data_IF_126206215597
#
_entry.id   IF_126206215597
#
_cell.length_a   1.000
_cell.length_b   1.000
_cell.length_c   1.000
_cell.angle_alpha   90.00
_cell.angle_beta   90.00
_cell.angle_gamma   90.00
#
_symmetry.space_group_name_H-M   'P 1'
#
loop_
_entity.id
_entity.type
_entity.pdbx_description
1 polymer ?
#
# COMPACT_ATOMS: atom_id res chain seq x y z
N UNK A 1 12.66 -5.43 -3.31
CA UNK A 1 10.93 -5.87 -3.81
C UNK A 1 9.81 -4.84 -3.23
N UNK A 2 9.53 -4.04 -3.98
CA UNK A 2 8.06 -3.76 -3.07
C UNK A 2 7.22 -3.57 -4.87
N UNK A 3 5.57 -3.66 -3.95
CA UNK A 3 4.53 -3.18 -5.24
C UNK A 3 4.44 -1.67 -5.55
N UNK A 4 5.27 -0.54 -4.98
CA UNK A 4 5.24 0.41 -5.42
C UNK A 4 6.12 0.47 -6.36
N UNK A 5 7.01 -0.25 -7.06
CA UNK A 5 7.52 -0.23 -8.04
C UNK A 5 6.72 -1.03 -9.43
N UNK A 6 5.40 -1.16 -9.21
CA UNK A 6 4.38 -1.23 -9.91
C UNK A 6 3.13 -0.65 -10.03
N UNK A 7 3.22 0.65 -9.60
CA UNK A 7 2.28 1.70 -9.46
C UNK A 7 1.09 0.60 -9.06
N UNK A 8 0.90 0.04 -7.85
CA UNK A 8 0.36 -0.75 -7.32
C UNK A 8 0.08 -0.95 -5.79
N UNK A 9 0.75 0.30 -5.48
CA UNK A 9 1.01 0.64 -3.98
C UNK A 9 1.11 2.19 -3.31
N UNK A 10 0.82 2.72 -2.21
CA UNK A 10 1.33 3.97 -1.58
C UNK A 10 1.33 3.75 -0.47
N UNK A 11 2.30 5.00 -0.33
CA UNK A 11 1.93 5.33 1.44
C UNK A 11 1.48 6.61 1.58
N UNK A 12 0.80 7.08 2.80
CA UNK A 12 0.31 7.84 2.84
C UNK A 12 0.25 8.19 4.57
N UNK A 13 -0.10 9.29 5.15
CA UNK A 13 0.33 9.62 6.59
C UNK A 13 -1.06 10.35 6.55
N UNK A 14 -1.86 10.42 8.18
CA UNK A 14 -2.87 11.59 8.48
C UNK A 14 -1.93 12.84 8.55
N UNK A 15 -2.91 13.72 8.07
CA UNK A 15 -2.26 15.31 8.48
C UNK A 15 -3.19 15.98 9.74
N UNK A 16 -2.57 16.38 10.99
CA UNK A 16 -3.45 16.79 12.48
C UNK A 16 -2.86 18.11 11.82
N UNK A 17 -4.05 19.52 11.88
CA UNK A 17 -3.04 20.55 11.85
C UNK A 17 -2.78 21.07 10.93
N UNK A 18 -2.29 20.13 9.87
CA UNK A 18 -1.42 19.95 8.21
C UNK A 18 0.05 19.46 9.19
N UNK A 19 -0.07 19.20 10.20
CA UNK A 19 0.91 18.36 10.28
C UNK A 19 1.22 17.25 9.84
N UNK A 20 2.13 16.28 9.52
CA UNK A 20 1.36 14.59 9.69
C UNK A 20 2.09 13.98 11.18
N UNK A 21 1.10 13.52 11.34
CA UNK A 21 1.16 12.82 12.35
C UNK A 21 1.57 10.90 12.74
N UNK A 22 2.79 10.81 12.57
CA UNK A 22 3.66 9.68 12.29
C UNK A 22 3.29 8.67 13.51
N UNK A 23 3.04 9.14 14.70
CA UNK A 23 2.73 8.19 15.73
C UNK A 23 1.26 7.71 15.94
N UNK A 24 1.22 6.53 15.46
CA UNK A 24 0.07 5.39 15.68
C UNK A 24 -0.84 5.85 16.63
N UNK A 25 -0.17 5.39 18.00
CA UNK A 25 -0.42 5.46 19.33
C UNK A 25 -1.04 7.10 19.37
N UNK A 26 0.00 7.77 19.06
CA UNK A 26 -0.88 9.58 19.35
C UNK A 26 -1.99 9.74 18.49
N UNK A 27 -2.24 9.70 17.37
CA UNK A 27 -3.05 9.59 16.02
C UNK A 27 -4.30 8.32 15.84
N UNK A 28 -4.09 7.23 16.86
CA UNK A 28 -4.98 6.13 16.72
C UNK A 28 -6.23 6.53 15.78
N UNK A 29 -7.11 7.33 16.06
CA UNK A 29 -8.66 7.50 15.52
C UNK A 29 -8.26 8.05 13.86
N UNK A 30 -7.22 8.84 13.49
CA UNK A 30 -6.82 9.36 12.09
C UNK A 30 -6.71 7.86 11.37
N UNK A 31 -5.60 7.26 12.02
CA UNK A 31 -4.96 6.36 11.70
C UNK A 31 -6.11 5.22 10.97
N UNK A 32 -6.96 4.65 11.98
CA UNK A 32 -8.00 3.71 12.17
C UNK A 32 -8.41 4.19 10.50
N UNK A 33 -9.16 5.42 10.54
CA UNK A 33 -9.85 6.04 9.85
C UNK A 33 -9.64 6.09 8.30
N UNK A 34 -7.98 6.63 8.26
CA UNK A 34 -6.92 6.07 7.06
C UNK A 34 -7.50 4.68 6.32
N UNK A 35 -6.82 3.65 7.30
CA UNK A 35 -6.66 2.25 6.84
C UNK A 35 -8.90 1.80 6.25
N UNK A 36 -9.33 2.59 7.41
CA UNK A 36 -10.82 2.52 6.72
C UNK A 36 -10.74 2.68 5.41
N UNK A 37 -10.62 3.83 5.16
CA UNK A 37 -10.42 4.63 3.48
C UNK A 37 -9.98 4.04 2.97
N UNK A 38 -9.02 2.98 3.24
CA UNK A 38 -7.36 2.22 2.21
C UNK A 38 -8.71 0.71 1.72
N UNK A 39 -9.60 0.38 2.98
CA UNK A 39 -10.51 -0.87 2.50
C UNK A 39 -11.29 -0.56 2.08
N UNK A 40 -12.10 0.63 2.29
CA UNK A 40 -12.95 0.84 1.16
C UNK A 40 -13.13 1.20 -0.46
N UNK A 41 -11.68 1.57 -0.78
CA UNK A 41 -11.10 1.62 -2.24
C UNK A 41 -10.55 0.08 -2.69
N UNK A 42 -11.11 -1.03 -2.08
CA UNK A 42 -10.49 -2.53 -2.22
C UNK A 42 -9.39 -2.53 -2.14
N UNK A 43 -8.59 -1.94 -1.54
CA UNK A 43 -6.83 -2.18 -1.23
C UNK A 43 -6.96 -2.39 0.53
N UNK A 44 -5.06 -3.20 -0.19
CA UNK A 44 -4.74 -3.84 1.45
C UNK A 44 -4.37 -2.93 2.31
N UNK A 45 -4.70 -2.74 3.70
CA UNK A 45 -3.85 -1.64 4.69
C UNK A 45 -2.92 -2.57 5.31
N UNK A 46 -1.93 -2.05 5.87
CA UNK A 46 -0.67 -2.82 6.28
C UNK A 46 -0.72 -2.63 8.04
N UNK A 47 -1.28 -1.80 8.35
CA UNK A 47 -1.49 -1.58 9.16
C UNK A 47 -2.77 -3.01 10.01
N UNK A 48 -3.24 -3.75 9.12
CA UNK A 48 -4.19 -4.89 9.50
C UNK A 48 -2.54 -5.94 9.67
N UNK A 49 -1.54 -6.11 9.45
CA UNK A 49 -0.79 -7.39 9.31
C UNK A 49 -0.69 -7.83 10.81
N UNK A 50 -0.11 -8.60 11.15
CA UNK A 50 -0.02 -9.20 12.29
C UNK A 50 1.86 -9.34 12.66
N UNK A 51 2.84 -9.29 11.40
CA UNK A 51 3.99 -9.11 11.13
C UNK A 51 4.15 -7.97 11.08
N UNK A 52 4.75 -7.10 11.38
CA UNK A 52 5.63 -5.55 10.56
C UNK A 52 4.34 -4.92 9.57
N UNK A 53 4.17 -4.43 10.76
CA UNK A 53 2.91 -3.38 10.65
C UNK A 53 3.50 -2.39 9.94
N UNK A 54 3.09 -1.62 8.64
CA UNK A 54 3.13 -0.64 8.07
C UNK A 54 2.31 0.35 7.68
N UNK A 55 2.24 1.00 9.28
CA UNK A 55 0.68 2.30 9.01
C UNK A 55 0.77 2.99 7.60
N UNK A 56 1.57 3.75 7.33
CA UNK A 56 1.39 4.58 5.94
C UNK A 56 1.19 3.59 4.65
N UNK A 57 1.31 2.39 4.87
CA UNK A 57 1.76 1.53 3.73
C UNK A 57 -0.12 0.97 3.11
N UNK A 58 -0.67 1.02 1.61
CA UNK A 58 -1.37 0.69 1.04
C UNK A 58 -1.00 -0.27 -0.12
N UNK A 59 -1.64 -1.44 -0.43
CA UNK A 59 -0.73 -2.41 -1.95
C UNK A 59 -2.18 -2.84 -2.33
N UNK A 60 -2.58 -2.97 -3.75
CA UNK A 60 -3.47 -3.85 -4.01
C UNK A 60 -3.84 -5.31 -4.29
N UNK A 61 -2.50 -5.77 -4.30
CA UNK A 61 -2.42 -7.14 -3.99
C UNK A 61 -1.63 -7.77 -2.95
N UNK A 62 -2.57 -8.70 -2.19
CA UNK A 62 -1.59 -9.42 -0.97
C UNK A 62 0.22 -9.67 -1.33
N UNK A 63 0.62 -10.12 -0.09
CA UNK A 63 1.98 -10.35 -0.54
C UNK A 63 2.80 -9.32 0.16
N UNK A 64 4.38 -9.18 -0.56
CA UNK A 64 5.39 -7.96 -0.20
C UNK A 64 5.74 -8.44 -1.12
N UNK A 65 6.84 -9.43 -1.32
CA UNK A 65 7.73 -9.36 -2.93
C UNK A 65 7.26 -9.59 -4.66
N UNK A 66 6.58 -9.01 -5.33
CA UNK A 66 6.28 -9.39 -6.73
C UNK A 66 7.06 -10.24 -7.23
N UNK A 67 8.05 -10.25 -7.46
CA UNK A 67 9.22 -11.25 -8.01
C UNK A 67 8.71 -12.65 -7.50
N UNK A 68 8.84 -13.06 -6.10
CA UNK A 68 8.18 -14.03 -5.63
C UNK A 68 7.02 -14.73 -5.77
N UNK A 69 5.97 -13.70 -5.85
CA UNK A 69 4.20 -14.07 -6.30
C UNK A 69 3.61 -13.99 -7.26
N UNK A 70 4.12 -13.48 -8.25
CA UNK A 70 4.30 -13.53 -9.61
C UNK A 70 4.94 -13.87 -10.56
N UNK A 71 4.64 -14.75 -11.53
CA UNK A 71 5.71 -15.35 -12.53
C UNK A 71 6.27 -13.98 -13.40
N UNK A 72 6.94 -14.07 -14.57
CA UNK A 72 7.51 -13.25 -15.56
C UNK A 72 6.60 -12.67 -16.24
N UNK A 73 5.48 -13.21 -16.67
CA UNK A 73 4.60 -13.16 -17.31
C UNK A 73 3.70 -11.97 -16.74
N UNK A 74 3.33 -12.73 -15.65
CA UNK A 74 1.95 -11.96 -15.23
C UNK A 74 2.62 -9.97 -14.40
N UNK A 75 4.04 -10.51 -14.02
CA UNK A 75 4.70 -9.24 -13.95
C UNK A 75 5.00 -8.09 -15.38
N UNK A 76 4.91 -9.15 -16.33
CA UNK A 76 5.18 -7.77 -17.28
C UNK A 76 3.49 -7.51 -17.52
N UNK A 77 2.72 -8.17 -18.08
CA UNK A 77 1.10 -7.56 -17.58
C UNK A 77 1.08 -6.33 -17.10
N UNK A 78 1.36 -6.65 -15.91
CA UNK A 78 1.15 -5.46 -14.16
C UNK A 78 1.65 -4.54 -15.45
N UNK A 79 2.91 -4.21 -16.07
CA UNK A 79 4.19 -3.34 -15.96
C UNK A 79 3.62 -2.27 -17.35
N UNK A 80 2.54 -3.86 -18.06
CA UNK A 80 2.21 -2.71 -19.47
C UNK A 80 0.19 -2.12 -18.96
N UNK A 81 0.13 -3.00 -18.39
CA UNK A 81 -1.34 -2.61 -17.77
C UNK A 81 -1.56 -1.19 -16.95
N UNK A 82 -0.27 -1.33 -16.19
CA UNK A 82 -0.43 0.21 -15.23
C UNK A 82 0.78 1.06 -16.08
N UNK A 83 1.21 1.14 -17.29
CA UNK A 83 1.56 2.21 -18.56
C UNK A 83 3.05 1.97 -17.96
N UNK A 84 3.94 1.44 -17.32
CA UNK A 84 5.28 1.17 -17.00
C UNK A 84 6.07 0.36 -18.21
N UNK A 85 5.48 0.06 -18.62
CA UNK A 85 5.79 -0.55 -19.74
C UNK A 85 5.34 -0.07 -21.26
N UNK A 86 5.69 -0.08 -22.48
CA UNK A 86 5.46 -0.07 -23.46
C UNK A 86 4.97 -0.94 -24.15
N UNK A 87 3.61 -1.80 -24.71
CA UNK A 87 3.56 -3.04 -25.32
C UNK A 87 4.36 -3.65 -26.30
#
# INVERSE_FOLDING_TARGET
ESWHNYAEAWDAVPLIGGKPAWNYFEARAQWDAYGECVRQVGMIWAGDWTNFREYPHAQKRPGGNPLRESSPDAIHEILVGNGLLKP
#
